data_IF_862172581014
#
_entry.id   IF_862172581014
#
_cell.length_a   1.000
_cell.length_b   1.000
_cell.length_c   1.000
_cell.angle_alpha   90.00
_cell.angle_beta   90.00
_cell.angle_gamma   90.00
#
_symmetry.space_group_name_H-M   'P 1'
#
loop_
_entity.id
_entity.type
_entity.pdbx_description
1 polymer ?
#
# COMPACT_ATOMS: atom_id res chain seq x y z
N UNK A 1 -1.73 27.72 16.52
CA UNK A 1 -1.40 27.15 14.87
C UNK A 1 -2.30 26.97 14.15
N UNK A 2 -1.93 27.66 13.23
CA UNK A 2 -2.73 28.29 12.05
C UNK A 2 -2.83 26.47 11.27
N UNK A 3 -3.87 26.75 10.29
CA UNK A 3 -4.27 25.68 9.50
C UNK A 3 -3.65 26.56 8.05
N UNK A 4 -3.40 25.53 7.39
CA UNK A 4 -2.89 26.36 5.91
C UNK A 4 -4.56 27.04 5.27
N UNK A 5 -4.58 27.98 4.74
CA UNK A 5 -6.11 28.29 3.97
C UNK A 5 -5.97 27.46 2.76
N UNK A 6 -7.00 27.03 2.29
CA UNK A 6 -7.16 26.25 0.66
C UNK A 6 -6.94 27.62 -0.42
N UNK A 7 -6.07 27.02 -1.41
CA UNK A 7 -5.91 27.96 -2.70
C UNK A 7 -6.99 28.25 -3.26
N UNK A 8 -7.35 29.23 -3.99
CA UNK A 8 -8.45 29.56 -4.77
C UNK A 8 -8.43 28.45 -5.88
N UNK A 9 -9.48 27.57 -6.05
CA UNK A 9 -9.67 26.81 -7.04
C UNK A 9 -9.91 27.49 -8.17
N UNK A 10 -9.80 27.42 -9.80
CA UNK A 10 -10.48 28.15 -10.92
C UNK A 10 -11.67 27.03 -11.27
N UNK A 11 -13.03 27.61 -10.71
CA UNK A 11 -13.64 27.14 -11.49
C UNK A 11 -14.48 27.14 -13.18
N UNK A 12 -14.61 26.40 -13.60
CA UNK A 12 -14.78 26.52 -14.86
C UNK A 12 -15.97 28.50 -15.91
N UNK A 13 -16.92 27.78 -14.40
CA UNK A 13 -17.94 29.23 -14.69
C UNK A 13 -16.28 30.81 -14.48
N UNK A 14 -15.84 30.70 -13.28
CA UNK A 14 -14.85 31.88 -13.24
C UNK A 14 -13.52 32.11 -14.62
N UNK A 15 -13.27 31.05 -15.27
CA UNK A 15 -12.50 30.73 -15.73
C UNK A 15 -13.00 31.58 -17.74
N UNK A 16 -14.48 30.96 -17.71
CA UNK A 16 -15.73 31.58 -18.62
C UNK A 16 -15.56 32.92 -18.82
N UNK A 17 -16.18 33.61 -17.72
CA UNK A 17 -15.86 35.05 -17.33
C UNK A 17 -15.14 35.85 -17.45
N UNK A 18 -13.88 35.61 -17.67
CA UNK A 18 -12.80 36.28 -17.81
C UNK A 18 -12.21 36.18 -19.37
N UNK A 19 -13.18 36.58 -20.25
CA UNK A 19 -12.81 36.56 -21.21
C UNK A 19 -11.65 35.91 -22.83
N UNK A 20 -12.67 35.07 -23.54
CA UNK A 20 -12.03 34.33 -24.52
C UNK A 20 -11.66 33.30 -24.55
N UNK A 21 -12.11 32.34 -23.97
CA UNK A 21 -11.98 30.55 -23.85
C UNK A 21 -13.42 30.05 -24.24
N UNK A 22 -13.68 30.06 -25.63
CA UNK A 22 -14.66 28.90 -26.32
C UNK A 22 -14.76 27.77 -25.44
N UNK A 23 -16.09 27.26 -25.32
CA UNK A 23 -15.57 25.70 -25.03
C UNK A 23 -15.72 24.96 -26.21
N UNK A 24 -14.86 24.54 -26.64
CA UNK A 24 -14.85 23.64 -28.46
C UNK A 24 -15.01 22.22 -28.68
N UNK A 25 -16.35 21.92 -27.21
CA UNK A 25 -17.08 20.93 -27.17
C UNK A 25 -18.04 21.36 -26.87
N UNK A 26 -19.40 21.38 -27.74
CA UNK A 26 -20.89 20.85 -27.67
C UNK A 26 -20.72 19.71 -26.75
N UNK A 27 -21.75 19.91 -25.87
CA UNK A 27 -22.10 18.42 -25.75
C UNK A 27 -23.30 18.15 -26.68
N UNK A 28 -23.37 16.84 -27.33
CA UNK A 28 -24.43 16.21 -27.59
C UNK A 28 -25.32 16.45 -27.17
N UNK A 29 -26.61 16.29 -27.42
CA UNK A 29 -28.13 17.00 -26.88
C UNK A 29 -28.16 15.09 -26.76
N UNK A 30 -28.47 14.79 -25.20
CA UNK A 30 -29.24 13.64 -25.00
C UNK A 30 -30.21 13.07 -24.85
N UNK A 31 -31.13 13.75 -26.23
CA UNK A 31 -31.99 13.11 -26.29
C UNK A 31 -32.10 12.59 -27.97
N UNK A 32 -31.24 10.94 -28.05
CA UNK A 32 -31.50 10.01 -28.59
C UNK A 32 -31.51 8.57 -28.29
N UNK A 33 -32.69 8.04 -28.20
CA UNK A 33 -32.83 6.29 -28.18
C UNK A 33 -32.33 5.64 -29.60
N UNK A 34 -30.67 5.73 -29.46
CA UNK A 34 -29.96 4.47 -30.85
C UNK A 34 -30.28 3.49 -30.40
N UNK A 35 -30.73 2.29 -31.34
CA UNK A 35 -30.57 0.84 -31.41
C UNK A 35 -29.30 0.50 -31.11
N UNK A 36 -28.74 -0.16 -30.17
CA UNK A 36 -27.30 -0.70 -29.95
C UNK A 36 -26.89 -1.56 -30.99
N UNK A 37 -27.95 -1.97 -31.50
CA UNK A 37 -27.72 -3.05 -33.10
C UNK A 37 -27.24 -2.24 -34.09
N UNK A 38 -27.39 -1.09 -34.11
CA UNK A 38 -26.83 -0.12 -35.95
C UNK A 38 -25.27 0.33 -35.40
N UNK A 39 -24.60 -0.28 -33.79
CA UNK A 39 -23.47 -0.12 -33.79
C UNK A 39 -22.41 -1.05 -34.19
N UNK A 40 -22.86 -2.25 -33.75
CA UNK A 40 -22.17 -3.25 -33.98
C UNK A 40 -22.21 -4.32 -35.84
N UNK A 41 -22.67 -3.24 -36.47
CA UNK A 41 -22.75 -3.36 -38.00
C UNK A 41 -21.69 -2.53 -38.94
N UNK A 42 -21.10 -1.78 -37.86
CA UNK A 42 -19.63 -1.57 -38.35
C UNK A 42 -18.83 -2.58 -38.08
N UNK A 43 -18.27 -3.13 -39.39
CA UNK A 43 -17.59 -3.94 -39.16
C UNK A 43 -16.26 -3.74 -38.92
N UNK A 44 -16.09 -2.91 -37.68
CA UNK A 44 -14.41 -2.71 -36.54
C UNK A 44 -14.54 -3.99 -35.65
N UNK A 45 -15.77 -4.62 -35.42
CA UNK A 45 -15.77 -5.68 -34.32
C UNK A 45 -15.61 -7.41 -35.57
N UNK A 46 -15.35 -7.41 -36.56
CA UNK A 46 -14.96 -8.33 -37.34
C UNK A 46 -13.52 -8.51 -37.95
N UNK A 47 -12.54 -8.03 -36.79
CA UNK A 47 -11.34 -8.16 -36.95
C UNK A 47 -10.79 -9.58 -36.16
N UNK A 48 -10.94 -10.52 -37.17
CA UNK A 48 -10.73 -11.84 -36.55
C UNK A 48 -10.21 -11.89 -34.92
N UNK A 49 -11.34 -12.15 -33.94
CA UNK A 49 -11.34 -12.31 -32.96
C UNK A 49 -10.17 -13.62 -32.54
N UNK A 50 -9.17 -13.07 -32.12
CA UNK A 50 -8.16 -13.63 -30.81
C UNK A 50 -8.40 -12.73 -29.59
N UNK A 51 -9.41 -13.47 -28.94
CA UNK A 51 -9.28 -12.93 -27.38
C UNK A 51 -7.47 -13.28 -26.80
N UNK A 52 -7.44 -11.37 -26.30
CA UNK A 52 -5.87 -11.43 -25.71
C UNK A 52 -5.69 -12.33 -24.73
N UNK A 53 -4.41 -12.95 -24.75
CA UNK A 53 -4.21 -14.07 -23.52
C UNK A 53 -4.61 -13.96 -22.40
N UNK A 54 -4.63 -12.78 -21.91
CA UNK A 54 -4.96 -12.34 -20.48
C UNK A 54 -6.27 -12.37 -19.98
N UNK A 55 -7.21 -12.35 -20.80
CA UNK A 55 -8.56 -12.75 -20.75
C UNK A 55 -8.81 -14.12 -20.68
N UNK A 56 -8.03 -14.94 -21.40
CA UNK A 56 -8.13 -16.07 -21.15
C UNK A 56 -7.44 -16.82 -19.66
N UNK A 57 -6.26 -16.30 -18.96
CA UNK A 57 -5.80 -16.36 -17.99
C UNK A 57 -6.68 -15.97 -16.86
N UNK A 58 -7.29 -15.17 -17.03
CA UNK A 58 -8.20 -14.05 -15.99
C UNK A 58 -9.51 -15.29 -15.79
N UNK A 59 -9.85 -15.91 -16.92
CA UNK A 59 -10.99 -16.70 -16.76
C UNK A 59 -10.93 -18.07 -16.20
N UNK A 60 -9.60 -19.26 -16.84
CA UNK A 60 -8.36 -19.94 -15.97
C UNK A 60 -8.77 -19.87 -14.39
N UNK A 61 -8.17 -18.70 -14.24
CA UNK A 61 -8.08 -17.90 -12.46
C UNK A 61 -8.93 -18.21 -11.66
N UNK A 62 -10.28 -17.89 -12.82
CA UNK A 62 -11.48 -17.63 -11.80
C UNK A 62 -11.96 -19.06 -11.59
N UNK A 63 -11.96 -19.89 -12.64
CA UNK A 63 -12.52 -21.46 -12.23
C UNK A 63 -11.52 -21.82 -11.30
N UNK A 64 -9.81 -21.94 -10.67
CA UNK A 64 -9.32 -22.36 -9.85
C UNK A 64 -9.74 -21.55 -8.45
N UNK A 65 -10.13 -20.49 -8.41
CA UNK A 65 -10.52 -18.97 -7.67
C UNK A 65 -11.98 -20.00 -6.54
N UNK A 66 -12.69 -20.45 -7.56
CA UNK A 66 -14.12 -20.99 -7.51
C UNK A 66 -13.84 -22.41 -7.38
N UNK A 67 -13.16 -22.88 -7.34
CA UNK A 67 -12.78 -24.56 -6.49
C UNK A 67 -12.85 -24.17 -5.12
N UNK A 68 -13.78 -24.73 -4.69
CA UNK A 68 -14.37 -24.59 -2.71
C UNK A 68 -13.08 -25.69 -2.53
N UNK A 69 -12.18 -24.92 -1.64
CA UNK A 69 -10.75 -25.13 -0.69
C UNK A 69 -11.26 -26.02 0.52
N UNK A 70 -11.33 -26.93 0.96
CA UNK A 70 -11.63 -27.21 2.20
C UNK A 70 -12.17 -25.95 3.54
N UNK A 71 -13.32 -25.96 3.93
CA UNK A 71 -13.65 -24.66 5.44
C UNK A 71 -12.31 -25.27 6.10
N UNK A 72 -11.75 -24.69 6.52
CA UNK A 72 -11.06 -24.80 7.82
C UNK A 72 -11.90 -24.37 9.10
N UNK A 73 -11.45 -25.54 10.12
CA UNK A 73 -12.18 -25.36 11.24
C UNK A 73 -12.79 -24.52 11.94
N UNK A 74 -13.80 -23.51 12.42
CA UNK A 74 -13.47 -22.89 13.58
C UNK A 74 -12.54 -22.49 14.75
N UNK A 75 -12.55 -23.52 15.01
CA UNK A 75 -11.42 -23.85 16.13
C UNK A 75 -9.73 -23.82 15.72
N UNK A 76 -9.43 -24.25 14.39
CA UNK A 76 -8.22 -23.90 13.45
C UNK A 76 -7.97 -22.35 13.65
N UNK A 77 -8.91 -21.89 12.84
CA UNK A 77 -8.85 -20.74 12.51
C UNK A 77 -8.58 -19.87 13.72
N UNK A 78 -9.62 -19.96 14.92
CA UNK A 78 -9.72 -19.30 16.08
C UNK A 78 -7.63 -19.72 17.05
N UNK A 79 -7.47 -20.57 16.68
CA UNK A 79 -6.20 -21.00 16.90
C UNK A 79 -4.87 -20.09 16.14
N UNK A 80 -4.80 -20.06 14.67
CA UNK A 80 -4.01 -18.86 13.41
C UNK A 80 -4.15 -18.04 14.37
N UNK A 81 -5.33 -17.47 14.59
CA UNK A 81 -5.33 -16.13 15.18
C UNK A 81 -4.78 -15.76 16.00
N UNK A 82 -4.92 -16.58 17.34
CA UNK A 82 -4.46 -16.33 18.29
C UNK A 82 -2.68 -16.41 18.55
N UNK A 83 -2.04 -17.34 17.61
CA UNK A 83 -0.63 -17.49 17.56
C UNK A 83 -0.37 -16.25 15.96
N UNK A 84 -1.24 -15.49 15.56
CA UNK A 84 -0.67 -14.25 14.47
C UNK A 84 -0.49 -13.14 15.32
N UNK A 85 -2.07 -13.10 16.23
CA UNK A 85 -2.35 -11.70 17.30
C UNK A 85 -0.70 -11.37 17.70
N UNK A 86 -0.41 -12.57 18.60
CA UNK A 86 0.89 -12.22 19.27
C UNK A 86 1.64 -11.48 18.88
N UNK A 87 1.70 -11.29 17.23
CA UNK A 87 2.77 -10.77 15.64
C UNK A 87 2.54 -9.17 15.91
N UNK A 88 1.35 -9.15 15.34
CA UNK A 88 0.93 -7.78 15.12
C UNK A 88 0.71 -6.80 15.57
N UNK A 89 0.42 -6.35 16.70
CA UNK A 89 0.10 -5.01 17.82
C UNK A 89 0.86 -4.55 18.57
N UNK A 90 2.11 -4.66 18.18
CA UNK A 90 2.97 -4.10 19.17
C UNK A 90 4.35 -5.50 19.28
N UNK A 91 4.23 -6.27 19.13
CA UNK A 91 5.56 -6.91 19.33
C UNK A 91 6.84 -6.69 18.59
N UNK A 92 7.59 -6.63 19.60
CA UNK A 92 9.28 -6.92 19.55
C UNK A 92 9.48 -7.85 18.31
N UNK A 93 9.93 -7.16 17.16
CA UNK A 93 10.49 -7.94 16.17
C UNK A 93 11.92 -8.25 16.71
N UNK A 94 12.37 -9.49 16.20
CA UNK A 94 13.51 -10.23 17.04
C UNK A 94 14.64 -9.97 15.50
N UNK A 95 15.40 -9.43 15.92
CA UNK A 95 16.71 -9.21 15.19
C UNK A 95 17.69 -10.33 15.31
N UNK A 96 18.20 -10.79 15.18
CA UNK A 96 19.40 -11.63 15.08
C UNK A 96 21.23 -10.81 14.61
N UNK A 97 22.03 -10.51 15.03
CA UNK A 97 23.39 -9.44 14.84
C UNK A 97 23.74 -10.51 14.83
N UNK A 98 25.17 -10.44 13.94
CA UNK A 98 25.99 -10.91 13.47
C UNK A 98 27.17 -10.33 14.06
N UNK A 99 28.25 -10.18 14.78
CA UNK A 99 29.42 -9.39 15.17
C UNK A 99 30.62 -10.04 14.72
N UNK A 100 31.43 -9.48 14.08
CA UNK A 100 33.40 -10.09 14.38
C UNK A 100 33.50 -10.30 15.72
N UNK A 101 34.58 -11.14 16.07
CA UNK A 101 35.06 -11.13 17.49
C UNK A 101 35.29 -10.42 18.37
N UNK A 102 36.26 -9.28 17.36
CA UNK A 102 36.92 -8.05 18.00
C UNK A 102 35.48 -6.93 18.58
N UNK A 103 34.45 -7.27 17.86
CA UNK A 103 33.39 -6.12 18.62
C UNK A 103 32.67 -7.05 19.51
N UNK A 104 32.53 -8.37 19.28
CA UNK A 104 31.57 -9.04 20.59
C UNK A 104 32.65 -8.83 21.52
N UNK A 105 33.75 -9.25 21.76
CA UNK A 105 34.81 -9.02 22.71
C UNK A 105 34.51 -7.41 23.63
N UNK A 106 34.61 -6.24 22.44
CA UNK A 106 34.46 -5.31 23.37
C UNK A 106 32.97 -4.70 23.53
N UNK A 107 32.08 -5.26 22.99
CA UNK A 107 30.79 -5.19 23.23
C UNK A 107 30.83 -5.97 24.80
N UNK A 108 31.41 -6.97 25.02
CA UNK A 108 31.66 -7.71 26.41
C UNK A 108 32.07 -7.02 27.59
N UNK A 109 32.84 -6.48 26.94
CA UNK A 109 34.05 -5.60 28.03
C UNK A 109 33.15 -4.37 28.26
N UNK A 110 32.11 -3.16 27.14
CA UNK A 110 31.73 -2.66 27.95
C UNK A 110 30.31 -2.76 28.78
N UNK A 111 29.98 -4.02 28.50
CA UNK A 111 28.75 -4.71 29.42
C UNK A 111 29.62 -4.94 30.61
N UNK A 112 30.34 -5.36 31.55
CA UNK A 112 31.44 -5.77 32.47
C UNK A 112 31.83 -4.14 32.85
N UNK A 113 32.08 -3.22 31.71
CA UNK A 113 32.70 -2.01 33.18
C UNK A 113 31.43 -0.79 33.16
N UNK A 114 30.49 -1.45 32.17
CA UNK A 114 28.99 -0.05 32.26
C UNK A 114 28.04 -0.52 33.48
N UNK A 115 27.93 -1.46 33.71
CA UNK A 115 27.19 -2.46 34.38
C UNK A 115 25.67 -2.55 33.49
N UNK A 116 25.44 -2.49 32.53
CA UNK A 116 23.93 -2.66 31.14
C UNK A 116 24.67 -3.96 30.57
N UNK A 117 23.07 -3.98 29.92
CA UNK A 117 23.15 -5.43 29.13
C UNK A 117 23.38 -4.75 28.09
N UNK A 118 24.16 -5.95 27.09
CA UNK A 118 25.02 -5.71 25.92
C UNK A 118 23.57 -5.45 24.70
N UNK A 119 22.41 -6.02 24.86
CA UNK A 119 21.16 -5.61 24.55
C UNK A 119 20.58 -4.23 24.77
N UNK A 120 20.66 -3.20 26.28
CA UNK A 120 20.36 -1.97 26.38
C UNK A 120 21.55 -1.25 25.82
N UNK A 121 22.88 -1.85 25.38
CA UNK A 121 23.79 -0.82 24.89
C UNK A 121 23.38 -0.80 23.80
N UNK A 122 22.99 -1.79 22.86
CA UNK A 122 22.80 -1.49 21.29
C UNK A 122 21.53 -0.93 20.93
N UNK A 123 20.62 -0.77 21.95
CA UNK A 123 19.39 -0.56 21.75
C UNK A 123 19.81 0.69 22.06
N UNK A 124 20.27 1.48 23.13
CA UNK A 124 20.55 2.88 23.35
C UNK A 124 21.56 3.15 21.67
N UNK A 125 22.86 2.54 21.67
CA UNK A 125 23.61 3.31 19.98
C UNK A 125 22.48 3.31 19.53
N UNK A 126 21.54 2.37 19.01
CA UNK A 126 20.78 2.21 17.74
C UNK A 126 19.93 3.54 17.46
N UNK A 127 19.20 4.04 18.68
CA UNK A 127 18.33 4.80 18.93
C UNK A 127 18.94 6.03 19.15
N UNK A 128 20.33 6.61 19.49
CA UNK A 128 20.87 7.55 19.06
C UNK A 128 21.18 7.69 17.95
N UNK A 129 21.68 6.98 16.80
CA UNK A 129 21.96 6.81 15.62
C UNK A 129 20.71 6.92 15.08
N UNK A 130 19.65 6.52 15.20
CA UNK A 130 18.20 7.10 14.64
C UNK A 130 17.61 8.42 14.71
N UNK A 131 18.28 8.86 15.77
CA UNK A 131 17.71 10.42 16.04
C UNK A 131 18.92 11.31 15.12
N UNK A 132 19.92 11.10 14.87
CA UNK A 132 20.76 11.74 13.91
C UNK A 132 20.57 11.68 12.14
N UNK A 133 19.27 10.62 12.38
CA UNK A 133 18.86 10.68 10.44
C UNK A 133 17.29 11.04 10.58
N UNK A 134 17.13 11.95 10.65
CA UNK A 134 15.48 12.65 10.64
C UNK A 134 15.33 12.17 9.14
N UNK A 135 15.84 12.07 8.11
CA UNK A 135 15.04 11.28 7.06
C UNK A 135 14.27 10.48 7.18
N UNK A 136 14.65 9.43 7.90
CA UNK A 136 14.11 8.14 7.77
C UNK A 136 12.55 8.66 8.70
N UNK A 137 12.45 9.33 9.66
CA UNK A 137 11.13 9.61 10.06
C UNK A 137 10.29 10.19 8.89
N UNK A 138 10.81 11.16 8.14
CA UNK A 138 10.15 11.87 7.44
C UNK A 138 9.48 10.64 5.73
N UNK A 139 10.46 9.29 5.45
CA UNK A 139 9.93 8.25 4.94
C UNK A 139 8.75 7.67 5.26
N UNK A 140 9.33 7.23 6.91
CA UNK A 140 8.24 6.65 7.47
C UNK A 140 6.82 6.72 8.26
N UNK A 141 6.91 8.23 8.10
CA UNK A 141 5.49 9.07 7.82
C UNK A 141 4.86 8.81 6.62
N UNK A 142 5.45 8.86 5.51
CA UNK A 142 5.00 8.65 4.27
C UNK A 142 4.11 7.16 3.67
N UNK A 143 4.78 6.26 4.86
CA UNK A 143 4.23 4.38 5.08
C UNK A 143 2.62 5.01 5.20
N UNK A 144 1.89 4.11 4.59
CA UNK A 144 0.08 3.86 5.00
C UNK A 144 0.18 3.22 6.23
N UNK A 145 -0.54 4.07 7.72
CA UNK A 145 -0.75 2.94 8.78
C UNK A 145 -1.19 1.82 8.58
N UNK A 146 0.15 1.26 9.62
CA UNK A 146 0.06 -0.31 9.65
C UNK A 146 -1.32 -0.40 10.21
N UNK A 147 -2.44 -1.51 9.41
CA UNK A 147 -3.21 -2.25 9.54
C UNK A 147 -3.03 -3.05 10.44
N UNK A 148 -3.73 -2.35 11.62
CA UNK A 148 -3.92 -3.23 12.82
C UNK A 148 -5.19 -3.99 12.58
N UNK A 149 -4.83 -5.36 11.86
CA UNK A 149 -6.36 -6.97 11.44
C UNK A 149 -6.80 -6.78 13.32
N UNK A 150 -7.64 -5.65 13.84
CA UNK A 150 -8.45 -6.21 15.08
C UNK A 150 -9.35 -7.82 14.64
#
# INVERSE_FOLDING_TARGET
MARPEPLPSLSSSLLARKGTARPAMRQPDLDDQAPTDALDDLGWNDMGGSQPQVLVDRDALKVEIERPVASVSKATAARIGRETLSKTGGAKAAFTLRLDTDRHLRLRLASAVTGRSSQQLVTQALDAFLHTVPEVDALVAQLPPATSKR
#
